data_IF_543320530220
#
_entry.id   IF_543320530220
#
_cell.length_a   1.000
_cell.length_b   1.000
_cell.length_c   1.000
_cell.angle_alpha   90.00
_cell.angle_beta   90.00
_cell.angle_gamma   90.00
#
_symmetry.space_group_name_H-M   'P 1'
#
loop_
_entity.id
_entity.type
_entity.pdbx_description
1 polymer ?
#
# COMPACT_ATOMS: atom_id res chain seq x y z
N UNK A 1 -38.66 1.79 -51.44
CA UNK A 1 -37.93 1.63 -50.47
C UNK A 1 -37.16 0.54 -50.47
N UNK A 2 -36.10 0.26 -50.55
CA UNK A 2 -35.07 -0.74 -50.05
C UNK A 2 -35.46 -1.12 -48.84
N UNK A 3 -36.22 -2.05 -48.62
CA UNK A 3 -36.29 -2.96 -47.12
C UNK A 3 -34.79 -4.21 -47.24
N UNK A 4 -33.67 -3.23 -46.47
CA UNK A 4 -32.39 -4.02 -46.02
C UNK A 4 -32.88 -4.82 -45.16
N UNK A 5 -33.09 -6.36 -45.90
CA UNK A 5 -33.47 -7.58 -45.03
C UNK A 5 -31.65 -7.80 -44.29
N UNK A 6 -31.58 -7.15 -43.08
CA UNK A 6 -30.67 -7.80 -42.60
C UNK A 6 -30.84 -9.13 -41.98
N UNK A 7 -29.49 -9.84 -42.55
CA UNK A 7 -29.57 -10.95 -42.07
C UNK A 7 -29.27 -11.59 -40.28
N UNK A 8 -30.23 -11.46 -39.48
CA UNK A 8 -30.22 -11.86 -38.00
C UNK A 8 -29.10 -12.98 -37.54
N UNK A 9 -28.56 -13.85 -38.61
CA UNK A 9 -27.34 -14.03 -38.26
C UNK A 9 -26.17 -13.40 -38.16
N UNK A 10 -25.94 -12.41 -38.81
CA UNK A 10 -25.20 -11.47 -38.68
C UNK A 10 -24.81 -10.54 -37.50
N UNK A 11 -26.11 -10.01 -37.73
CA UNK A 11 -26.41 -9.44 -36.13
C UNK A 11 -25.78 -9.79 -34.89
N UNK A 12 -26.60 -11.12 -35.26
CA UNK A 12 -26.10 -12.07 -33.67
C UNK A 12 -24.59 -12.22 -33.50
N UNK A 13 -24.19 -12.89 -34.72
CA UNK A 13 -22.71 -13.18 -34.56
C UNK A 13 -21.70 -11.90 -34.40
N UNK A 14 -22.19 -10.75 -34.90
CA UNK A 14 -21.57 -9.17 -34.67
C UNK A 14 -21.46 -8.81 -32.95
N UNK A 15 -23.11 -9.39 -32.69
CA UNK A 15 -23.16 -8.70 -31.35
C UNK A 15 -22.48 -9.42 -30.18
N UNK A 16 -22.75 -10.97 -30.40
CA UNK A 16 -21.25 -11.86 -29.58
C UNK A 16 -20.18 -11.67 -30.00
N UNK A 17 -19.37 -10.96 -30.82
CA UNK A 17 -18.22 -10.72 -30.51
C UNK A 17 -17.80 -9.12 -30.10
N UNK A 18 -18.48 -8.54 -30.43
CA UNK A 18 -18.58 -7.30 -29.55
C UNK A 18 -18.97 -7.36 -27.53
N UNK A 19 -19.58 -7.97 -27.42
CA UNK A 19 -19.53 -8.71 -25.83
C UNK A 19 -18.50 -9.15 -25.71
N UNK A 20 -17.90 -10.15 -26.08
CA UNK A 20 -16.17 -10.90 -26.19
C UNK A 20 -15.57 -9.92 -26.23
N UNK A 21 -14.85 -9.05 -26.84
CA UNK A 21 -14.51 -7.80 -27.13
C UNK A 21 -14.48 -6.95 -25.84
N UNK A 22 -15.31 -6.85 -25.81
CA UNK A 22 -16.12 -5.90 -24.12
C UNK A 22 -15.26 -6.71 -23.02
N UNK A 23 -15.91 -8.28 -22.57
CA UNK A 23 -15.46 -8.29 -21.52
C UNK A 23 -14.34 -9.01 -21.53
N UNK A 24 -13.26 -9.30 -22.44
CA UNK A 24 -12.12 -9.50 -22.66
C UNK A 24 -11.03 -8.01 -22.27
N UNK A 25 -11.33 -7.04 -22.69
CA UNK A 25 -11.20 -5.81 -22.59
C UNK A 25 -11.35 -5.14 -20.76
N UNK A 26 -12.51 -5.53 -20.50
CA UNK A 26 -13.34 -5.01 -19.33
C UNK A 26 -12.54 -5.89 -17.80
N UNK A 27 -12.42 -7.59 -18.59
CA UNK A 27 -11.43 -8.35 -17.22
C UNK A 27 -10.02 -7.48 -17.55
N UNK A 28 -9.27 -7.37 -18.53
CA UNK A 28 -8.13 -7.35 -18.94
C UNK A 28 -7.75 -5.86 -17.55
N UNK A 29 -8.53 -4.93 -17.75
CA UNK A 29 -8.50 -3.56 -17.39
C UNK A 29 -8.73 -3.35 -15.91
N UNK A 30 -9.63 -4.24 -15.16
CA UNK A 30 -10.05 -4.63 -14.11
C UNK A 30 -8.54 -5.42 -13.43
N UNK A 31 -8.40 -6.44 -13.82
CA UNK A 31 -7.17 -7.20 -13.52
C UNK A 31 -5.81 -6.47 -13.50
N UNK A 32 -5.83 -5.95 -14.57
CA UNK A 32 -4.35 -4.72 -14.58
C UNK A 32 -4.50 -3.33 -13.30
N UNK A 33 -5.56 -2.89 -12.89
CA UNK A 33 -5.57 -2.24 -11.88
C UNK A 33 -5.70 -3.01 -10.53
N UNK A 34 -6.28 -4.37 -10.83
CA UNK A 34 -6.35 -5.18 -9.01
C UNK A 34 -5.11 -5.75 -8.77
N UNK A 35 -3.85 -5.85 -9.96
CA UNK A 35 -1.99 -6.34 -9.67
C UNK A 35 -1.26 -5.22 -9.36
N UNK A 36 -1.73 -3.84 -9.15
CA UNK A 36 -0.65 -2.86 -9.11
C UNK A 36 -0.16 -2.81 -7.60
N UNK A 37 0.97 -3.45 -7.40
CA UNK A 37 1.87 -3.47 -6.26
C UNK A 37 2.83 -1.99 -6.67
N UNK A 38 3.04 -1.15 -5.25
CA UNK A 38 3.93 -0.77 -5.31
C UNK A 38 4.90 -0.92 -4.04
N UNK A 39 5.81 -0.90 -4.36
CA UNK A 39 7.33 -0.80 -3.60
C UNK A 39 7.58 0.83 -3.03
N UNK A 40 8.74 0.72 -1.88
CA UNK A 40 9.29 2.23 -1.61
C UNK A 40 10.32 1.51 -0.92
N UNK A 41 11.56 1.64 -1.38
CA UNK A 41 13.01 1.02 -0.72
C UNK A 41 13.69 2.20 -0.31
N UNK A 42 14.12 2.61 0.91
CA UNK A 42 15.25 3.53 1.49
C UNK A 42 16.02 2.71 2.12
N UNK A 43 17.09 3.70 2.60
CA UNK A 43 18.24 2.96 3.03
C UNK A 43 18.24 3.85 4.49
N UNK A 44 19.04 3.47 5.44
CA UNK A 44 19.78 4.23 6.91
C UNK A 44 20.17 5.45 5.92
N UNK A 45 21.03 6.07 6.54
CA UNK A 45 22.13 7.40 6.29
C UNK A 45 22.96 6.55 5.83
N UNK A 46 24.04 5.63 6.26
CA UNK A 46 24.97 4.92 6.07
C UNK A 46 24.89 3.98 5.26
N UNK A 47 23.94 3.60 4.51
CA UNK A 47 23.39 2.37 3.58
C UNK A 47 23.78 1.09 4.30
N UNK A 48 23.54 0.71 5.91
CA UNK A 48 23.85 -0.35 6.15
C UNK A 48 22.67 -1.26 6.33
N UNK A 49 21.29 -0.77 6.40
CA UNK A 49 20.44 -1.01 6.28
C UNK A 49 19.15 -1.44 5.18
N UNK A 50 18.70 -1.85 4.39
CA UNK A 50 17.55 -1.47 3.80
C UNK A 50 16.07 -1.73 4.64
N UNK A 51 15.42 -1.04 4.50
CA UNK A 51 14.21 -1.44 4.37
C UNK A 51 13.40 -1.43 3.30
N UNK A 52 12.43 -1.89 3.44
CA UNK A 52 11.82 -2.52 2.15
C UNK A 52 9.86 -1.81 2.55
N UNK A 53 9.30 -1.30 1.54
CA UNK A 53 7.81 -0.93 2.21
C UNK A 53 6.64 -1.24 0.70
N UNK A 54 6.27 -2.52 0.93
CA UNK A 54 5.31 -2.76 -0.06
C UNK A 54 3.39 -2.48 0.03
N UNK A 55 2.85 -2.42 -0.90
CA UNK A 55 1.52 -2.37 -0.72
C UNK A 55 0.43 -2.96 -1.81
N UNK A 56 -0.16 -3.97 -1.37
CA UNK A 56 -1.21 -4.46 -2.00
C UNK A 56 -2.61 -3.33 -2.12
N UNK A 57 -2.77 -3.32 -3.58
CA UNK A 57 -4.01 -2.30 -3.47
C UNK A 57 -5.43 -2.62 -2.74
N UNK A 58 -5.70 -4.30 -2.42
CA UNK A 58 -6.49 -4.43 -2.22
C UNK A 58 -6.66 -4.80 -0.97
N UNK A 59 -5.63 -4.32 0.10
CA UNK A 59 -5.06 -4.38 1.38
C UNK A 59 -5.52 -3.05 2.07
N UNK A 60 -5.17 -2.00 1.76
CA UNK A 60 -5.52 -0.86 2.52
C UNK A 60 -4.61 -0.22 3.36
N UNK A 61 -3.46 -1.90 3.56
CA UNK A 61 -2.40 -1.69 4.50
C UNK A 61 -1.06 -1.67 3.51
N UNK A 62 0.27 -1.07 4.06
CA UNK A 62 1.18 -1.55 3.81
C UNK A 62 2.21 -2.26 4.21
N UNK A 63 3.22 -3.12 4.23
CA UNK A 63 4.34 -3.71 5.13
C UNK A 63 5.27 -2.64 4.95
N UNK A 64 6.53 -3.32 6.21
CA UNK A 64 7.70 -2.43 6.08
C UNK A 64 8.56 -4.43 6.32
N UNK A 65 9.16 -4.56 5.67
CA UNK A 65 10.29 -5.47 5.94
C UNK A 65 11.94 -5.00 6.02
N UNK A 66 12.46 -5.59 6.93
CA UNK A 66 13.79 -5.51 7.11
C UNK A 66 14.65 -7.06 6.05
N UNK A 67 15.43 -6.04 5.05
CA UNK A 67 15.79 -7.16 3.64
C UNK A 67 17.08 -7.90 4.65
N UNK A 68 17.42 -8.14 5.76
CA UNK A 68 18.04 -9.07 6.50
C UNK A 68 17.41 -10.00 7.52
N UNK A 69 15.95 -9.87 7.71
CA UNK A 69 14.85 -10.56 8.62
C UNK A 69 15.25 -9.88 10.19
N UNK A 70 16.34 -9.18 10.27
CA UNK A 70 16.61 -9.01 11.98
C UNK A 70 15.37 -7.87 12.20
N UNK A 71 14.54 -8.68 12.77
CA UNK A 71 13.52 -7.75 13.57
C UNK A 71 13.94 -7.38 14.76
N UNK A 72 13.17 -6.85 15.88
CA UNK A 72 13.35 -6.42 16.95
C UNK A 72 13.37 -7.49 17.83
N UNK A 73 14.11 -7.81 18.95
CA UNK A 73 13.97 -9.38 19.97
C UNK A 73 12.52 -9.53 19.77
N UNK A 74 12.13 -10.87 19.62
CA UNK A 74 10.94 -11.01 20.26
C UNK A 74 9.79 -11.06 19.08
N UNK A 75 10.03 -10.17 17.89
CA UNK A 75 8.96 -9.71 16.67
C UNK A 75 9.12 -10.96 15.61
N UNK A 76 8.58 -11.30 14.75
CA UNK A 76 8.09 -12.33 13.88
C UNK A 76 7.34 -11.57 12.71
N UNK A 77 7.63 -11.22 11.77
CA UNK A 77 6.69 -10.91 10.74
C UNK A 77 6.52 -9.23 10.24
N UNK A 78 5.95 -9.34 9.11
CA UNK A 78 5.76 -8.09 8.76
C UNK A 78 4.55 -7.00 9.32
N UNK A 79 5.38 -5.75 9.52
CA UNK A 79 4.85 -4.73 10.31
C UNK A 79 3.64 -4.25 9.57
N UNK A 80 2.28 -4.38 9.57
CA UNK A 80 1.32 -3.44 9.06
C UNK A 80 1.45 -1.60 9.30
N UNK A 81 1.10 -1.33 7.91
CA UNK A 81 0.72 0.11 8.00
C UNK A 81 -0.45 0.38 7.36
N UNK A 82 -1.23 1.71 7.74
CA UNK A 82 -1.77 2.68 7.32
C UNK A 82 -1.73 3.37 7.12
N UNK A 83 -0.61 4.47 7.31
CA UNK A 83 -0.34 5.82 7.40
C UNK A 83 1.10 6.11 8.19
N UNK A 84 1.58 6.98 7.41
CA UNK A 84 2.85 6.96 6.81
C UNK A 84 3.70 8.42 7.16
N UNK A 85 4.50 8.67 7.70
CA UNK A 85 5.48 10.36 8.24
C UNK A 85 6.58 10.11 7.76
N UNK A 86 7.16 10.52 7.03
CA UNK A 86 8.54 10.26 6.74
C UNK A 86 9.16 11.62 6.01
N UNK A 87 10.87 11.98 6.64
CA UNK A 87 11.21 13.23 6.64
C UNK A 87 13.01 12.54 6.31
N UNK A 88 13.79 13.46 6.77
CA UNK A 88 15.28 12.88 6.59
C UNK A 88 15.66 12.29 7.84
N UNK A 89 15.29 12.46 9.02
CA UNK A 89 15.67 11.59 10.06
C UNK A 89 14.59 10.29 10.36
N UNK A 90 13.51 10.44 9.69
CA UNK A 90 12.56 8.97 10.39
C UNK A 90 11.96 8.52 9.08
N UNK A 91 11.44 7.85 9.42
CA UNK A 91 10.50 7.20 8.37
C UNK A 91 9.50 6.49 10.28
N UNK A 92 8.62 6.84 9.75
CA UNK A 92 6.98 6.61 10.61
C UNK A 92 6.01 5.64 9.76
N UNK A 93 6.01 4.11 10.57
CA UNK A 93 4.62 3.83 10.36
C UNK A 93 3.38 3.46 11.47
N UNK A 94 2.08 4.68 10.51
CA UNK A 94 0.90 3.90 11.91
C UNK A 94 -0.05 2.75 11.32
N UNK A 95 -0.17 2.20 12.60
CA UNK A 95 -1.11 1.08 12.21
C UNK A 95 -2.45 1.59 13.32
N UNK A 96 -3.39 0.94 13.33
CA UNK A 96 -4.49 1.13 14.03
C UNK A 96 -5.17 0.14 13.80
N UNK A 97 -6.25 0.07 14.90
CA UNK A 97 -7.71 -1.05 15.39
C UNK A 97 -9.10 0.38 15.07
N UNK A 98 -9.39 0.15 14.73
CA UNK A 98 -11.41 0.46 14.68
C UNK A 98 -11.92 -0.06 15.54
N UNK A 99 -12.96 0.35 16.61
CA UNK A 99 -14.54 -0.17 17.06
C UNK A 99 -15.44 0.08 15.38
N UNK A 100 -15.70 -0.76 14.76
CA UNK A 100 -16.74 -0.45 13.59
C UNK A 100 -18.05 -0.13 13.89
N UNK A 101 -18.57 0.31 15.50
CA UNK A 101 -19.62 0.86 15.65
C UNK A 101 -19.63 2.27 16.14
N UNK A 102 -18.55 2.32 16.94
CA UNK A 102 -18.33 3.70 17.22
C UNK A 102 -17.36 4.64 16.40
N UNK A 103 -16.80 4.14 15.65
CA UNK A 103 -15.68 4.35 14.81
C UNK A 103 -14.07 5.22 15.51
N UNK A 104 -14.05 4.65 16.66
CA UNK A 104 -13.04 5.30 17.38
C UNK A 104 -11.69 3.91 16.90
N UNK A 105 -10.29 4.66 17.55
CA UNK A 105 -9.50 3.99 17.44
C UNK A 105 -9.39 3.60 19.10
N UNK A 106 -9.55 2.13 19.02
CA UNK A 106 -9.38 1.20 19.97
C UNK A 106 -7.74 0.72 20.17
N UNK A 107 -6.74 0.67 19.07
CA UNK A 107 -5.44 0.04 19.32
C UNK A 107 -4.67 0.72 18.43
N UNK A 108 -3.83 2.12 18.62
CA UNK A 108 -2.85 2.07 17.39
C UNK A 108 -1.17 1.79 18.09
N UNK A 109 -0.15 1.40 17.65
CA UNK A 109 0.92 1.71 17.54
C UNK A 109 1.85 2.07 16.38
N UNK A 110 2.97 2.70 16.51
CA UNK A 110 3.73 3.54 15.61
C UNK A 110 5.05 2.24 15.27
N UNK A 111 5.66 2.59 13.91
CA UNK A 111 6.84 1.66 13.73
C UNK A 111 7.44 2.82 13.14
N UNK A 112 8.96 2.92 14.31
CA UNK A 112 9.82 4.51 13.94
C UNK A 112 11.01 3.44 13.60
N UNK A 113 11.57 4.21 12.48
CA UNK A 113 12.74 4.01 11.73
C UNK A 113 13.71 5.41 11.94
N UNK A 114 14.51 5.18 12.61
CA UNK A 114 15.46 6.37 12.62
C UNK A 114 16.93 6.27 11.76
N UNK A 115 16.89 6.87 10.93
CA UNK A 115 17.43 6.81 9.93
C UNK A 115 19.15 6.91 10.07
N UNK A 116 19.34 7.83 11.08
CA UNK A 116 20.51 8.18 11.61
C UNK A 116 21.36 7.04 12.07
N UNK A 117 20.38 6.26 13.17
CA UNK A 117 20.56 5.46 14.12
C UNK A 117 20.44 3.78 13.58
N UNK A 118 20.02 4.00 12.14
CA UNK A 118 19.98 2.50 11.85
C UNK A 118 18.99 1.57 12.51
N UNK A 119 17.76 2.01 13.55
CA UNK A 119 17.36 1.34 14.45
C UNK A 119 15.70 1.53 14.21
N UNK A 120 15.13 0.35 14.38
CA UNK A 120 13.73 0.27 13.92
C UNK A 120 13.02 0.16 15.48
N UNK A 121 12.02 0.85 16.00
CA UNK A 121 11.56 0.66 17.55
C UNK A 121 9.43 0.64 17.15
N UNK A 122 8.95 0.17 17.92
CA UNK A 122 7.77 0.32 17.94
C UNK A 122 7.36 0.97 19.36
N UNK A 123 6.45 1.68 19.07
CA UNK A 123 5.71 2.90 20.01
C UNK A 123 4.23 1.96 20.10
N UNK A 124 3.44 1.89 21.72
CA UNK A 124 2.10 2.38 21.56
C UNK A 124 2.23 4.14 21.61
N UNK A 125 1.05 4.74 21.54
CA UNK A 125 -0.13 5.40 21.18
C UNK A 125 1.54 6.72 22.20
N UNK A 126 0.73 6.28 23.33
CA UNK A 126 1.08 7.13 24.10
C UNK A 126 2.73 7.66 24.46
N UNK A 127 3.93 5.81 24.32
CA UNK A 127 4.99 6.69 24.46
C UNK A 127 5.73 7.19 23.06
N UNK A 128 4.51 6.66 22.29
CA UNK A 128 5.03 7.52 20.58
C UNK A 128 5.33 9.46 20.72
N UNK A 129 3.68 9.24 21.56
CA UNK A 129 3.54 11.38 21.75
C UNK A 129 4.41 11.83 22.69
N UNK A 130 4.78 10.88 23.88
CA UNK A 130 5.65 11.61 24.46
C UNK A 130 7.24 11.76 24.50
N UNK A 131 7.91 10.47 23.29
CA UNK A 131 9.16 10.81 22.92
C UNK A 131 9.34 11.24 21.29
N UNK A 132 8.47 11.51 20.81
CA UNK A 132 7.98 12.13 19.22
C UNK A 132 7.13 14.05 19.31
N UNK A 133 6.84 14.38 20.49
CA UNK A 133 6.31 15.03 20.82
C UNK A 133 6.14 16.57 19.38
N UNK A 134 7.18 16.43 18.83
CA UNK A 134 7.19 17.60 17.81
C UNK A 134 6.88 17.10 15.60
N UNK A 135 6.21 16.03 16.27
CA UNK A 135 6.14 15.48 14.75
C UNK A 135 4.18 15.27 15.17
N UNK A 136 3.96 16.39 14.11
CA UNK A 136 2.05 16.76 14.02
C UNK A 136 1.59 15.43 12.89
N UNK A 137 0.52 15.01 13.75
CA UNK A 137 -0.10 13.82 13.29
C UNK A 137 -0.97 14.08 11.68
N UNK A 138 -1.00 15.58 11.55
CA UNK A 138 -1.56 15.82 10.66
C UNK A 138 -0.69 15.73 9.47
N UNK A 139 0.26 15.17 9.53
CA UNK A 139 1.17 15.20 8.22
C UNK A 139 1.28 13.45 8.13
N UNK A 140 0.73 12.80 8.96
CA UNK A 140 0.74 11.62 8.27
C UNK A 140 -0.15 11.65 7.10
N UNK A 141 0.17 10.46 6.35
CA UNK A 141 -0.60 10.21 4.48
C UNK A 141 -0.87 8.73 4.60
N UNK A 142 -2.10 8.85 3.79
CA UNK A 142 -1.75 7.47 3.52
C UNK A 142 -0.90 6.88 2.81
N UNK A 143 -0.88 5.19 3.59
CA UNK A 143 0.36 4.62 2.92
C UNK A 143 0.30 4.22 1.68
N UNK A 144 -0.73 3.99 0.89
CA UNK A 144 -1.20 4.10 -0.25
C UNK A 144 -0.98 5.49 -1.77
N UNK A 145 -1.30 6.06 -1.06
CA UNK A 145 -1.38 7.78 -1.37
C UNK A 145 0.52 7.98 -1.45
N UNK A 146 0.88 7.67 -0.23
CA UNK A 146 2.38 7.92 -0.05
C UNK A 146 3.16 6.79 -0.92
N UNK A 147 2.81 5.82 -1.40
CA UNK A 147 3.51 4.67 -2.45
C UNK A 147 3.32 5.00 -3.34
N UNK A 148 2.35 5.68 -4.14
CA UNK A 148 1.92 6.31 -5.48
C UNK A 148 2.55 7.37 -5.61
N UNK A 149 3.05 8.12 -4.39
CA UNK A 149 4.06 9.29 -5.07
C UNK A 149 5.57 8.85 -4.93
N UNK A 150 6.15 7.97 -3.82
CA UNK A 150 7.60 7.84 -3.60
C UNK A 150 7.55 6.49 -4.67
N UNK A 151 6.40 5.80 -4.27
CA UNK A 151 7.37 4.11 -4.69
C UNK A 151 7.29 3.96 -6.17
N UNK A 152 7.67 2.63 -6.10
CA UNK A 152 8.08 2.23 -7.96
C UNK A 152 6.83 1.67 -8.02
N UNK A 153 6.17 1.44 -8.79
CA UNK A 153 4.75 0.59 -9.54
C UNK A 153 6.06 -0.74 -10.29
N UNK A 154 5.69 -1.60 -9.11
CA UNK A 154 5.80 -3.26 -9.88
C UNK A 154 4.70 -3.58 -10.26
N UNK A 155 5.54 -4.06 -11.81
CA UNK A 155 3.93 -4.85 -12.53
C UNK A 155 4.73 -6.51 -12.21
N UNK A 156 3.25 -6.78 -12.15
CA UNK A 156 3.04 -8.52 -11.51
C UNK A 156 4.31 -9.54 -10.94
N UNK A 157 3.87 -9.79 -9.64
CA UNK A 157 4.67 -10.90 -9.06
C UNK A 157 5.87 -11.63 -10.19
N UNK A 158 6.99 -11.28 -9.18
CA UNK A 158 7.99 -12.36 -9.49
C UNK A 158 7.81 -13.63 -8.60
#
# INVERSE_FOLDING_TARGET
MIILEIDNKVILKRSILIFIVFHIYFYSTILSNYFQYYEYIFTDKNHIKKYEIFSDIRTFYGYIDLEDGMYPEGQVGDFRIKEVYEDKNYFIGYDFEKNYETNEIEKGYYIVVDKNKATMEIYNEQDFKVKYKNIDDSKFINIYTFLKRKGTKIGKYR
#
